data_IF_847060860687
#
_entry.id   IF_847060860687
#
_cell.length_a   1.000
_cell.length_b   1.000
_cell.length_c   1.000
_cell.angle_alpha   90.00
_cell.angle_beta   90.00
_cell.angle_gamma   90.00
#
_symmetry.space_group_name_H-M   'P 1'
#
loop_
_entity.id
_entity.type
_entity.pdbx_description
1 polymer ?
#
# COMPACT_ATOMS: atom_id res chain seq x y z
N UNK A 1 -9.69 10.09 16.92
CA UNK A 1 -7.76 9.98 17.16
C UNK A 1 -7.26 10.84 16.07
N UNK A 2 -6.28 11.51 15.85
CA UNK A 2 -5.38 11.97 14.64
C UNK A 2 -4.34 11.42 13.87
N UNK A 3 -5.24 10.55 12.63
CA UNK A 3 -4.45 9.87 11.75
C UNK A 3 -3.31 10.38 11.73
N UNK A 4 -2.57 11.21 11.79
CA UNK A 4 -1.23 12.27 11.13
C UNK A 4 -0.55 11.54 12.80
N UNK A 5 -0.80 12.18 14.16
CA UNK A 5 -0.25 11.64 15.40
C UNK A 5 0.03 10.00 15.36
N UNK A 6 -1.07 9.23 14.75
CA UNK A 6 -1.11 8.16 14.57
C UNK A 6 0.51 6.86 14.05
N UNK A 7 0.45 8.05 13.11
CA UNK A 7 2.03 7.67 11.73
C UNK A 7 2.95 7.64 12.15
N UNK A 8 2.74 9.52 12.57
CA UNK A 8 4.77 10.15 13.16
C UNK A 8 5.15 8.51 14.03
N UNK A 9 4.28 8.33 14.97
CA UNK A 9 5.01 7.45 15.64
C UNK A 9 5.68 5.86 15.47
N UNK A 10 5.61 5.57 14.22
CA UNK A 10 5.38 4.49 14.01
C UNK A 10 6.68 4.21 12.77
N UNK A 11 7.31 3.07 12.66
CA UNK A 11 8.40 3.04 12.00
C UNK A 11 7.95 3.28 9.83
N UNK A 12 8.23 3.87 9.65
CA UNK A 12 7.68 3.87 7.84
C UNK A 12 8.05 3.31 7.27
N UNK A 13 8.84 2.69 7.21
CA UNK A 13 9.51 0.94 6.53
C UNK A 13 7.88 0.20 7.42
N UNK A 14 7.04 -0.37 7.92
CA UNK A 14 6.05 -1.20 8.20
C UNK A 14 5.23 -0.43 7.93
N UNK A 15 4.96 0.96 7.80
CA UNK A 15 4.21 1.34 7.31
C UNK A 15 4.03 1.66 5.97
N UNK A 16 4.91 1.53 4.96
CA UNK A 16 5.33 1.12 3.65
C UNK A 16 4.83 -0.67 3.44
N UNK A 17 5.13 -0.90 4.26
CA UNK A 17 4.56 -2.60 3.86
C UNK A 17 3.42 -2.57 3.90
N UNK A 18 2.42 -1.46 4.57
CA UNK A 18 0.81 -1.76 5.30
C UNK A 18 0.14 -1.06 3.87
N UNK A 19 1.26 -0.25 3.45
CA UNK A 19 0.43 0.34 2.14
C UNK A 19 0.91 -0.36 0.67
N UNK A 20 2.02 -1.81 0.69
CA UNK A 20 1.99 -2.14 -0.25
C UNK A 20 1.07 -3.31 0.10
N UNK A 21 0.68 -4.00 0.74
CA UNK A 21 -0.52 -5.01 1.21
C UNK A 21 -1.98 -3.88 0.64
N UNK A 22 -1.99 -2.78 1.22
CA UNK A 22 -3.53 -2.00 0.52
C UNK A 22 -3.36 -2.16 -0.99
N UNK A 23 -2.11 -1.98 -1.49
CA UNK A 23 -2.41 -1.82 -2.95
C UNK A 23 -2.00 -3.40 -3.60
N UNK A 24 -1.70 -3.91 -3.17
CA UNK A 24 -1.96 -5.28 -3.31
C UNK A 24 -4.22 -5.63 -3.49
N UNK A 25 -4.64 -5.53 -2.69
CA UNK A 25 -6.03 -5.67 -2.77
C UNK A 25 -6.63 -4.67 -3.19
N UNK A 26 -6.06 -3.42 -3.95
CA UNK A 26 -6.68 -2.87 -4.63
C UNK A 26 -6.55 -3.06 -6.17
N UNK A 27 -5.54 -4.06 -6.40
CA UNK A 27 -5.15 -4.25 -8.03
C UNK A 27 -6.51 -4.62 -8.66
N UNK A 28 -7.25 -5.69 -8.17
CA UNK A 28 -8.64 -6.06 -8.73
C UNK A 28 -9.40 -5.43 -8.88
N UNK A 29 -9.68 -4.14 -8.43
CA UNK A 29 -10.52 -2.80 -8.63
C UNK A 29 -10.23 -2.14 -9.92
N UNK A 30 -8.56 -1.77 -9.88
CA UNK A 30 -8.34 -1.20 -10.84
C UNK A 30 -8.11 -1.88 -12.36
N UNK A 31 -7.97 -3.80 -12.45
CA UNK A 31 -8.08 -3.90 -13.79
C UNK A 31 -9.68 -4.24 -13.94
N UNK A 32 -10.71 -3.42 -13.05
CA UNK A 32 -12.08 -3.08 -14.05
C UNK A 32 -11.89 -1.63 -14.73
N UNK A 33 -10.78 -1.17 -15.25
CA UNK A 33 -10.75 -0.43 -16.36
C UNK A 33 -10.44 -0.79 -17.56
N UNK A 34 -10.64 -0.54 -18.48
CA UNK A 34 -10.56 -1.03 -20.01
C UNK A 34 -8.90 -0.13 -20.19
N UNK A 35 -8.18 -0.89 -20.69
CA UNK A 35 -6.41 -0.60 -20.93
C UNK A 35 -5.68 -0.65 -19.83
N UNK A 36 -5.98 -1.08 -18.35
CA UNK A 36 -5.16 -1.39 -17.53
C UNK A 36 -4.31 -3.31 -18.12
N UNK A 37 -2.90 -2.36 -18.21
CA UNK A 37 -1.95 -3.79 -18.40
C UNK A 37 -1.60 -4.80 -17.00
N UNK A 38 -2.49 -5.54 -16.67
CA UNK A 38 -2.03 -6.88 -15.69
C UNK A 38 -1.40 -6.57 -15.56
N UNK A 39 0.03 -7.60 -16.46
CA UNK A 39 1.02 -7.77 -16.16
C UNK A 39 2.26 -6.66 -15.38
N UNK A 40 1.97 -5.45 -15.92
CA UNK A 40 2.79 -4.22 -15.74
C UNK A 40 2.18 -3.90 -13.97
N UNK A 41 1.20 -4.23 -13.67
CA UNK A 41 0.30 -3.66 -12.44
C UNK A 41 1.10 -4.66 -11.74
N UNK A 42 1.19 -5.87 -11.62
CA UNK A 42 1.65 -6.97 -10.93
C UNK A 42 3.11 -6.86 -10.90
N UNK A 43 3.93 -6.71 -11.77
CA UNK A 43 5.66 -6.66 -12.36
C UNK A 43 5.74 -5.12 -11.23
N UNK A 44 5.25 -4.15 -11.09
CA UNK A 44 5.66 -2.73 -10.48
C UNK A 44 5.01 -3.60 -8.78
N UNK A 45 4.03 -3.73 -8.53
CA UNK A 45 3.51 -4.60 -7.13
C UNK A 45 4.81 -5.39 -6.38
N UNK A 46 5.52 -6.35 -7.40
CA UNK A 46 6.11 -7.56 -7.21
C UNK A 46 7.45 -6.26 -6.50
N UNK A 47 8.02 -5.78 -7.79
CA UNK A 47 9.12 -4.61 -7.98
C UNK A 47 9.49 -3.92 -6.54
N UNK A 48 8.40 -3.54 -6.27
CA UNK A 48 7.99 -2.42 -5.18
C UNK A 48 7.78 -2.95 -3.42
N UNK A 49 7.72 -4.73 -3.50
CA UNK A 49 8.52 -5.86 -2.49
C UNK A 49 9.60 -6.01 -2.73
N UNK A 50 10.52 -6.49 -3.86
CA UNK A 50 11.85 -6.42 -3.42
C UNK A 50 12.93 -5.02 -2.80
N UNK A 51 12.54 -4.00 -3.43
CA UNK A 51 12.82 -2.73 -3.04
C UNK A 51 12.41 -2.54 -1.45
N UNK A 52 11.33 -2.58 -0.62
CA UNK A 52 10.77 -2.82 0.43
C UNK A 52 11.90 -3.72 1.18
N UNK A 53 12.11 -5.06 1.03
CA UNK A 53 12.93 -5.88 0.99
C UNK A 53 14.29 -5.91 0.93
N UNK A 54 14.81 -4.39 0.24
CA UNK A 54 16.52 -4.49 -0.18
C UNK A 54 17.18 -4.98 -0.49
N UNK A 55 15.92 -5.95 -1.98
CA UNK A 55 16.99 -7.07 -2.46
C UNK A 55 16.84 -6.23 -3.72
N UNK A 56 15.86 -4.58 -4.26
CA UNK A 56 16.55 -4.09 -5.77
C UNK A 56 16.55 -2.56 -4.87
N UNK A 57 16.82 -1.52 -5.89
CA UNK A 57 17.36 -0.06 -5.69
C UNK A 57 15.91 0.32 -5.46
N UNK A 58 15.59 1.49 -5.07
CA UNK A 58 14.08 2.51 -4.98
C UNK A 58 14.16 2.65 -6.57
N UNK A 59 15.38 3.14 -7.06
CA UNK A 59 15.54 4.05 -8.59
C UNK A 59 14.42 3.09 -9.82
N UNK A 60 14.45 1.86 -9.54
CA UNK A 60 13.45 0.92 -10.15
C UNK A 60 12.46 1.17 -10.15
N UNK A 61 11.65 2.06 -8.96
CA UNK A 61 9.99 2.50 -9.04
C UNK A 61 9.36 3.81 -9.58
N UNK A 62 10.74 4.46 -9.58
CA UNK A 62 10.39 5.78 -10.38
C UNK A 62 10.04 6.29 -11.84
N UNK A 63 10.37 5.65 -12.59
CA UNK A 63 9.53 5.15 -14.11
C UNK A 63 8.14 4.65 -13.74
N UNK A 64 7.97 3.58 -13.05
CA UNK A 64 7.07 2.95 -13.15
C UNK A 64 6.17 3.43 -12.37
N UNK A 65 6.25 4.54 -11.32
CA UNK A 65 4.88 5.33 -10.43
C UNK A 65 4.77 6.74 -11.16
N UNK A 66 5.55 6.71 -12.34
CA UNK A 66 4.91 8.39 -12.69
C UNK A 66 4.67 7.46 -13.88
N UNK A 67 4.25 5.82 -14.17
CA UNK A 67 3.59 5.62 -15.61
C UNK A 67 1.87 5.27 -15.24
N UNK A 68 1.89 4.88 -13.73
CA UNK A 68 0.69 4.69 -12.74
C UNK A 68 0.43 5.70 -12.80
N UNK A 69 0.74 6.78 -12.75
CA UNK A 69 0.44 8.41 -11.90
C UNK A 69 -0.26 8.73 -13.11
N UNK A 70 -0.29 8.44 -14.60
CA UNK A 70 -0.64 8.95 -15.58
C UNK A 70 -1.74 8.03 -16.39
N UNK A 71 -2.06 7.13 -16.03
CA UNK A 71 -2.43 6.17 -16.04
C UNK A 71 -4.01 5.89 -15.26
N UNK A 72 -3.61 6.60 -13.99
CA UNK A 72 -4.99 7.64 -12.94
C UNK A 72 -4.98 8.56 -13.07
N UNK A 73 -4.18 9.56 -13.60
CA UNK A 73 -4.98 10.59 -14.57
C UNK A 73 -5.54 10.66 -15.27
N UNK A 74 -5.14 9.94 -16.15
CA UNK A 74 -6.27 9.47 -17.14
C UNK A 74 -7.73 8.95 -17.32
N UNK A 75 -7.44 7.90 -16.37
CA UNK A 75 -8.72 7.31 -15.78
C UNK A 75 -10.20 8.16 -15.13
N UNK A 76 -9.43 9.01 -13.77
CA UNK A 76 -9.78 10.49 -13.30
C UNK A 76 -10.47 11.80 -14.22
N UNK A 77 -9.62 12.08 -15.40
CA UNK A 77 -10.52 12.44 -16.41
C UNK A 77 -11.35 11.76 -17.07
N UNK A 78 -11.17 10.60 -17.39
CA UNK A 78 -12.35 9.84 -18.22
C UNK A 78 -13.65 9.98 -17.14
N UNK A 79 -13.45 9.63 -15.95
CA UNK A 79 -14.50 9.70 -15.09
C UNK A 79 -14.98 11.03 -14.14
N UNK A 80 -14.25 12.17 -14.45
CA UNK A 80 -15.15 13.51 -14.78
C UNK A 80 -15.93 14.46 -15.59
N UNK A 81 -15.24 13.49 -16.75
CA UNK A 81 -15.82 14.27 -18.13
C UNK A 81 -17.45 13.11 -18.47
N UNK A 82 -17.44 11.80 -18.31
CA UNK A 82 -18.17 10.73 -18.99
C UNK A 82 -19.35 10.37 -17.56
N UNK A 83 -19.12 11.18 -16.41
CA UNK A 83 -19.72 11.22 -14.80
C UNK A 83 -20.16 9.39 -14.62
N UNK A 84 -19.19 8.40 -15.42
CA UNK A 84 -19.48 7.15 -15.29
C UNK A 84 -19.47 7.01 -14.04
N UNK A 85 -20.52 5.80 -12.97
CA UNK A 85 -20.54 5.28 -12.21
C UNK A 85 -19.97 4.05 -11.87
N UNK A 86 -18.98 4.25 -11.22
CA UNK A 86 -17.94 2.95 -10.73
C UNK A 86 -16.54 3.31 -11.11
N UNK A 87 -15.86 4.05 -11.93
CA UNK A 87 -15.00 4.87 -11.61
C UNK A 87 -14.36 5.45 -10.94
N UNK A 88 -15.15 6.09 -9.93
CA UNK A 88 -14.53 6.69 -9.42
C UNK A 88 -14.17 6.02 -7.94
N UNK A 89 -14.69 4.38 -8.03
CA UNK A 89 -13.72 3.08 -7.12
C UNK A 89 -12.16 2.74 -8.25
N UNK A 90 -11.93 2.85 -8.98
CA UNK A 90 -10.92 2.43 -10.19
C UNK A 90 -10.16 3.42 -10.07
N UNK A 91 -10.09 4.74 -10.02
CA UNK A 91 -9.52 5.91 -9.72
C UNK A 91 -9.19 5.78 -8.12
N UNK A 92 -9.76 5.49 -6.90
CA UNK A 92 -9.28 5.24 -5.69
C UNK A 92 -8.38 4.34 -6.00
N UNK A 93 -8.47 3.01 -5.90
CA UNK A 93 -7.68 1.68 -6.47
C UNK A 93 -6.38 2.13 -6.96
N UNK A 94 -6.09 2.98 -8.13
CA UNK A 94 -5.57 3.25 -8.62
C UNK A 94 -4.63 4.36 -7.97
N UNK A 95 -5.59 5.15 -7.13
CA UNK A 95 -4.56 6.17 -6.22
C UNK A 95 -3.53 5.72 -5.40
N UNK A 96 -4.28 4.26 -4.78
CA UNK A 96 -3.87 3.97 -3.25
C UNK A 96 -2.23 3.05 -4.31
N UNK A 97 -2.81 2.20 -5.68
CA UNK A 97 -1.86 1.39 -5.67
C UNK A 97 -0.32 2.63 -6.21
N UNK A 98 -0.14 3.52 -7.37
CA UNK A 98 0.62 4.45 -7.30
C UNK A 98 1.24 4.90 -5.97
N UNK A 99 0.82 5.76 -5.23
CA UNK A 99 0.83 5.81 -3.79
C UNK A 99 1.32 5.53 -2.87
N UNK A 100 1.38 3.87 -2.91
CA UNK A 100 1.81 3.48 -2.39
C UNK A 100 3.42 2.78 -2.77
N UNK A 101 3.78 2.93 -4.30
CA UNK A 101 5.11 2.51 -4.56
C UNK A 101 5.99 3.89 -4.63
N UNK A 102 5.52 5.16 -4.56
CA UNK A 102 5.79 6.27 -4.41
C UNK A 102 6.23 6.13 -3.05
N UNK A 103 5.55 6.04 -1.71
CA UNK A 103 5.92 5.57 -0.91
C UNK A 103 7.43 4.72 -0.54
N UNK A 104 6.95 3.73 -1.08
CA UNK A 104 8.47 3.00 -1.26
C UNK A 104 9.50 3.42 -2.02
N UNK A 105 9.28 3.85 -2.78
CA UNK A 105 10.49 4.83 -3.40
C UNK A 105 11.21 5.59 -2.72
N UNK A 106 10.08 6.50 -2.06
CA UNK A 106 10.89 7.55 -1.19
C UNK A 106 11.26 6.89 0.21
N UNK A 107 11.50 5.79 0.61
CA UNK A 107 11.69 5.51 1.72
C UNK A 107 13.10 5.64 1.97
N UNK A 108 14.01 5.71 1.46
CA UNK A 108 15.29 5.86 1.61
C UNK A 108 15.91 7.11 1.28
N UNK A 109 15.41 7.99 0.39
CA UNK A 109 16.01 9.52 0.41
C UNK A 109 14.86 10.72 0.83
N UNK A 110 13.53 10.21 0.87
CA UNK A 110 12.71 10.90 1.43
C UNK A 110 11.86 10.75 2.52
N UNK A 111 11.76 9.79 3.87
CA UNK A 111 11.00 9.89 4.53
C UNK A 111 10.16 10.55 4.70
N UNK A 112 10.13 12.01 4.84
CA UNK A 112 9.10 12.59 5.32
C UNK A 112 8.13 12.74 3.79
N UNK A 113 8.71 12.54 2.77
CA UNK A 113 7.52 12.39 1.39
C UNK A 113 7.19 10.94 1.61
N UNK A 114 7.35 10.00 2.03
CA UNK A 114 7.38 8.37 2.34
C UNK A 114 6.11 8.75 3.61
N UNK A 115 6.09 9.02 4.76
CA UNK A 115 5.35 9.53 5.18
C UNK A 115 3.76 9.79 4.50
N UNK A 116 4.29 11.33 3.72
CA UNK A 116 3.21 11.77 3.54
C UNK A 116 2.23 10.81 2.29
N UNK A 117 2.98 9.83 1.74
CA UNK A 117 2.32 9.46 0.43
C UNK A 117 1.73 8.32 1.42
N UNK A 118 2.11 7.45 2.73
CA UNK A 118 1.42 6.58 3.60
C UNK A 118 0.48 7.21 4.02
N UNK A 119 0.29 8.13 4.51
CA UNK A 119 -0.86 9.25 4.90
C UNK A 119 -2.07 9.27 3.95
N UNK A 120 -1.51 9.29 2.69
CA UNK A 120 -2.35 9.80 1.44
C UNK A 120 -2.94 8.09 1.10
N UNK A 121 -2.21 7.15 1.03
CA UNK A 121 -2.86 5.88 1.01
C UNK A 121 -3.79 5.59 1.90
N UNK A 122 -3.21 5.72 2.94
CA UNK A 122 -4.16 5.23 3.90
C UNK A 122 -6.17 6.10 4.09
N UNK A 123 -5.59 7.24 3.88
CA UNK A 123 -7.04 8.09 3.84
C UNK A 123 -7.91 7.85 2.37
N UNK A 124 -6.93 7.32 1.50
CA UNK A 124 -7.80 6.87 -0.11
C UNK A 124 -8.67 5.68 0.59
N UNK A 125 -7.95 4.44 0.83
CA UNK A 125 -8.32 3.29 1.54
C UNK A 125 -9.95 3.35 1.80
N UNK A 126 -10.27 4.44 2.67
CA UNK A 126 -11.55 4.92 2.79
C UNK A 126 -12.69 5.48 1.50
N UNK A 127 -11.78 5.39 0.45
CA UNK A 127 -12.70 6.03 -1.22
C UNK A 127 -13.11 4.99 -1.93
N UNK A 128 -12.64 3.56 -1.47
CA UNK A 128 -12.43 2.53 -2.35
C UNK A 128 -14.09 1.40 -2.24
N UNK A 129 -14.55 2.13 -1.13
CA UNK A 129 -15.88 1.87 -1.07
C UNK A 129 -16.05 0.45 -0.20
N UNK A 130 -14.54 -0.35 -0.09
CA UNK A 130 -14.63 -1.45 0.44
C UNK A 130 -14.38 -1.25 1.82
N UNK A 131 -15.18 -1.62 2.61
CA UNK A 131 -15.05 -1.21 4.50
C UNK A 131 -14.07 -2.23 4.66
N UNK A 132 -13.53 -3.39 4.42
CA UNK A 132 -13.17 -4.30 4.95
C UNK A 132 -11.59 -3.99 4.39
N UNK A 133 -11.68 -3.35 3.53
CA UNK A 133 -10.10 -2.64 3.32
C UNK A 133 -9.52 -1.55 4.36
N UNK A 134 -10.85 -0.98 4.61
CA UNK A 134 -9.70 0.26 5.64
C UNK A 134 -9.87 -0.33 7.38
N UNK A 135 -10.78 -1.01 7.54
CA UNK A 135 -10.54 -1.90 8.86
C UNK A 135 -9.23 -2.51 8.94
N UNK A 136 -8.62 -3.50 7.76
CA UNK A 136 -7.46 -3.99 7.92
C UNK A 136 -6.54 -3.19 7.86
N UNK A 137 -6.57 -2.08 7.13
CA UNK A 137 -5.57 -1.40 7.28
C UNK A 137 -5.34 -0.52 8.72
N UNK A 138 -6.56 0.21 8.95
CA UNK A 138 -6.35 0.36 10.67
C UNK A 138 -5.73 -0.66 11.71
N UNK A 139 -6.31 -1.80 11.69
CA UNK A 139 -5.86 -3.24 12.46
C UNK A 139 -4.70 -3.46 12.23
N UNK A 140 -3.61 -3.47 11.03
CA UNK A 140 -2.41 -2.94 10.95
C UNK A 140 -1.78 -2.31 11.46
N UNK A 141 -1.93 -0.97 11.31
CA UNK A 141 -1.51 0.70 12.34
C UNK A 141 -1.82 -0.12 13.66
N UNK A 142 -3.01 -0.34 14.40
CA UNK A 142 -2.93 -0.68 15.66
C UNK A 142 -1.73 -1.60 15.88
N UNK A 143 -1.61 -3.02 15.21
CA UNK A 143 -0.61 -3.93 15.25
C UNK A 143 0.57 -3.41 15.36
N UNK A 144 0.97 -2.88 14.54
CA UNK A 144 2.40 -1.94 14.76
C UNK A 144 2.55 -1.40 15.31
N UNK A 145 2.02 -0.56 16.07
CA UNK A 145 2.09 0.70 17.08
C UNK A 145 2.05 -0.54 18.40
N UNK A 146 2.01 -1.70 18.41
CA UNK A 146 2.21 -2.61 19.82
C UNK A 146 3.01 -3.29 19.52
N UNK A 147 3.98 -3.33 18.73
CA UNK A 147 5.23 -3.91 18.42
C UNK A 147 6.37 -3.33 19.47
N UNK A 148 6.56 -3.73 20.16
CA UNK A 148 7.95 -3.79 20.83
C UNK A 148 9.49 -4.05 19.85
N UNK A 149 10.00 -3.11 18.68
CA UNK A 149 11.13 -3.76 18.36
C UNK A 149 11.49 -3.25 16.88
N UNK A 150 12.38 -3.57 16.27
CA UNK A 150 12.77 -2.95 14.67
C UNK A 150 12.29 -4.07 14.07
N UNK A 151 11.20 -3.87 13.31
CA UNK A 151 10.29 -4.35 12.47
C UNK A 151 10.85 -4.83 11.02
N UNK A 152 11.45 -5.86 9.91
CA UNK A 152 11.95 -6.30 9.77
C UNK A 152 10.61 -7.29 8.71
N UNK A 153 10.42 -6.59 7.81
CA UNK A 153 9.41 -7.11 6.42
C UNK A 153 9.61 -8.27 5.69
N UNK A 154 9.06 -9.38 5.91
CA UNK A 154 9.49 -10.42 5.29
C UNK A 154 8.12 -10.90 4.44
N UNK A 155 7.92 -10.71 2.78
CA UNK A 155 6.91 -10.81 2.23
C UNK A 155 7.25 -12.09 1.29
N UNK A 156 6.15 -12.84 1.69
CA UNK A 156 5.94 -14.67 0.90
C UNK A 156 5.00 -15.07 1.25
N UNK A 157 3.67 -15.27 1.61
CA UNK A 157 3.16 -15.95 2.05
C UNK A 157 1.69 -15.14 1.37
N UNK A 158 0.35 -15.95 1.44
CA UNK A 158 -0.84 -15.65 1.30
C UNK A 158 -1.24 -15.57 2.66
N UNK A 159 -1.11 -15.14 3.60
CA UNK A 159 -0.98 -15.75 5.01
C UNK A 159 -1.42 -14.12 5.89
N UNK A 160 -2.05 -13.91 6.65
CA UNK A 160 -2.23 -12.89 7.53
C UNK A 160 -1.72 -12.51 8.27
N UNK A 161 -1.46 -11.50 8.71
CA UNK A 161 -0.07 -10.82 9.81
C UNK A 161 1.24 -11.14 10.13
N UNK A 162 1.16 -12.18 10.36
CA UNK A 162 2.21 -13.15 11.67
C UNK A 162 3.06 -13.91 10.45
N UNK A 163 3.06 -13.60 9.06
CA UNK A 163 4.21 -13.69 8.22
C UNK A 163 4.71 -13.20 7.66
N UNK A 164 4.97 -11.81 8.34
CA UNK A 164 5.80 -10.40 7.93
C UNK A 164 6.50 -10.48 8.54
N UNK A 165 7.38 -11.39 9.67
CA UNK A 165 8.02 -10.94 10.47
C UNK A 165 9.21 -12.13 10.26
N UNK A 166 10.49 -11.80 10.04
CA UNK A 166 11.45 -12.99 10.02
C UNK A 166 11.81 -13.75 11.72
N UNK A 167 11.44 -12.98 12.62
CA UNK A 167 11.78 -13.71 13.77
C UNK A 167 10.68 -14.21 14.37
N UNK A 168 9.73 -14.63 13.72
CA UNK A 168 8.16 -14.75 13.99
C UNK A 168 7.11 -14.18 14.39
N UNK A 169 5.76 -14.41 14.81
CA UNK A 169 5.05 -13.03 15.24
C UNK A 169 5.25 -13.30 16.79
N UNK A 170 5.26 -11.99 17.26
CA UNK A 170 5.86 -11.76 19.03
C UNK A 170 4.34 -13.10 19.51
N UNK A 171 5.13 -13.28 20.83
CA UNK A 171 4.56 -14.67 20.69
C UNK A 171 2.84 -15.13 21.65
N UNK A 172 2.63 -13.69 21.50
CA UNK A 172 0.99 -13.45 21.75
C UNK A 172 0.28 -14.00 20.76
N UNK A 173 0.83 -13.93 19.44
CA UNK A 173 0.05 -14.02 18.31
C UNK A 173 -0.23 -15.97 18.08
N UNK A 174 0.52 -16.39 18.98
CA UNK A 174 0.65 -18.25 18.78
C UNK A 174 -0.97 -18.81 19.69
N UNK A 175 -1.69 -18.06 20.60
CA UNK A 175 -2.29 -18.47 21.53
C UNK A 175 -4.09 -17.94 20.98
N UNK A 176 -4.58 -17.31 19.87
CA UNK A 176 -5.73 -17.49 19.58
C UNK A 176 -5.60 -18.52 18.31
N UNK A 177 -5.95 -19.34 18.48
CA UNK A 177 -6.67 -20.46 17.76
C UNK A 177 -8.12 -20.55 18.30
N UNK A 178 -9.63 -20.55 17.86
CA UNK A 178 -10.63 -20.92 18.29
C UNK A 178 -11.07 -21.80 19.61
#
# INVERSE_FOLDING_TARGET
>A
MDEKKLISDLPVRGIAAICLRAAKRAVPLLLQSENVDKDVIEESIATAGKVLNRQELSNKLHEVSEQLYALVAQIASRHRIGKETGLGQVVAAGTVIHTAIDCIAELDVDPLAAETNALLVIRTTSKIGDASLQREVMRDLELLRNCDGDVEVAFGSTSPFGALWTHGPPHWFANNEP
#
